data_IF_776922410704
#
_entry.id   IF_776922410704
#
_cell.length_a   1.000
_cell.length_b   1.000
_cell.length_c   1.000
_cell.angle_alpha   90.00
_cell.angle_beta   90.00
_cell.angle_gamma   90.00
#
_symmetry.space_group_name_H-M   'P 1'
#
loop_
_entity.id
_entity.type
_entity.pdbx_description
1 polymer ?
#
# COMPACT_ATOMS: atom_id res chain seq x y z
N UNK A 1 8.60 6.78 12.48
CA UNK A 1 9.17 6.94 13.49
C UNK A 1 8.25 7.61 14.36
N UNK A 2 8.52 9.12 13.94
CA UNK A 2 7.26 10.02 14.99
C UNK A 2 5.83 9.34 14.90
N UNK A 3 5.53 9.05 13.99
CA UNK A 3 3.73 8.49 13.93
C UNK A 3 3.88 7.11 14.60
N UNK A 4 4.93 6.36 14.63
CA UNK A 4 4.90 5.47 15.80
C UNK A 4 4.76 5.70 16.99
N UNK A 5 6.01 6.72 17.68
CA UNK A 5 5.52 7.07 18.40
C UNK A 5 4.37 7.70 19.33
N UNK A 6 3.26 8.61 18.49
CA UNK A 6 2.68 8.92 18.42
C UNK A 6 0.81 8.00 18.92
N UNK A 7 1.36 6.78 17.76
CA UNK A 7 0.16 6.02 18.55
C UNK A 7 0.12 4.56 18.82
N UNK A 8 1.71 4.67 19.41
CA UNK A 8 1.92 3.29 20.15
C UNK A 8 2.60 3.90 21.54
N UNK A 9 2.70 3.22 22.86
CA UNK A 9 3.31 3.78 23.88
C UNK A 9 2.27 4.30 24.89
N UNK A 10 3.05 4.98 25.82
CA UNK A 10 3.07 5.56 27.02
C UNK A 10 2.12 6.75 26.98
N UNK A 11 0.88 7.36 28.11
CA UNK A 11 0.93 8.35 28.21
C UNK A 11 1.90 9.87 28.33
N UNK A 12 0.97 10.65 28.57
CA UNK A 12 2.62 12.12 28.55
C UNK A 12 3.48 12.47 27.24
N UNK A 13 2.64 12.32 25.81
CA UNK A 13 3.76 11.81 25.36
C UNK A 13 4.10 13.79 24.94
N UNK A 14 5.57 14.29 24.23
CA UNK A 14 5.67 15.60 24.08
C UNK A 14 6.93 15.40 23.08
N UNK A 15 7.15 16.57 22.45
CA UNK A 15 8.39 16.37 21.61
C UNK A 15 9.61 16.66 22.15
N UNK A 16 9.53 16.84 23.84
CA UNK A 16 10.89 16.91 24.34
C UNK A 16 11.20 15.21 24.74
N UNK A 17 9.81 14.51 25.28
CA UNK A 17 10.28 13.35 25.52
C UNK A 17 10.12 12.44 24.34
N UNK A 18 9.67 12.92 22.88
CA UNK A 18 10.33 11.61 22.08
C UNK A 18 12.23 11.92 21.52
N UNK A 19 12.43 13.20 21.80
CA UNK A 19 13.78 13.57 21.54
C UNK A 19 14.87 12.75 22.33
N UNK A 20 14.34 12.79 23.98
CA UNK A 20 15.36 12.21 24.75
C UNK A 20 15.09 10.47 24.58
N UNK A 21 14.05 10.28 24.24
CA UNK A 21 13.89 8.56 23.93
C UNK A 21 14.87 7.99 22.41
N UNK A 22 14.55 9.04 21.18
CA UNK A 22 15.69 9.05 20.19
C UNK A 22 16.75 9.39 20.65
N UNK A 23 17.14 9.92 21.82
CA UNK A 23 18.57 9.83 22.19
C UNK A 23 19.38 8.79 22.34
N UNK A 24 18.54 8.04 23.60
CA UNK A 24 18.79 6.68 24.10
C UNK A 24 18.79 5.70 23.24
N UNK A 25 17.39 5.81 22.23
CA UNK A 25 17.73 4.39 21.04
C UNK A 25 19.12 4.57 20.77
N UNK A 26 19.37 6.04 19.84
CA UNK A 26 20.87 6.36 19.38
C UNK A 26 22.04 5.60 20.05
N UNK A 27 21.92 6.20 21.46
CA UNK A 27 23.16 5.60 22.04
C UNK A 27 23.19 3.76 22.61
N UNK A 28 21.83 3.55 22.36
CA UNK A 28 22.01 1.70 22.39
C UNK A 28 22.37 1.30 21.54
N UNK A 29 22.08 1.87 20.05
CA UNK A 29 22.14 1.27 18.43
C UNK A 29 23.47 1.32 18.06
N UNK A 30 24.40 2.45 18.45
CA UNK A 30 25.55 3.07 18.20
C UNK A 30 26.81 1.78 18.96
N UNK A 31 26.27 1.83 20.33
CA UNK A 31 26.54 0.68 21.26
C UNK A 31 26.96 -0.46 20.59
N UNK A 32 25.76 -1.09 20.22
CA UNK A 32 25.75 -2.42 19.19
C UNK A 32 26.87 -2.05 18.30
N UNK A 33 27.12 -1.29 17.64
CA UNK A 33 27.54 -1.51 16.33
C UNK A 33 29.26 -0.94 16.44
N UNK A 34 29.73 -0.73 17.85
CA UNK A 34 31.04 -1.02 18.31
C UNK A 34 31.42 -2.53 18.41
N UNK A 35 30.64 -3.33 18.43
CA UNK A 35 31.24 -5.16 18.34
C UNK A 35 30.08 -5.69 17.64
N UNK A 36 29.04 -5.12 16.49
CA UNK A 36 28.81 -5.77 15.91
C UNK A 36 28.36 -5.16 14.44
N UNK A 37 27.63 -5.96 13.20
CA UNK A 37 27.46 -5.45 12.12
C UNK A 37 25.82 -4.49 11.96
N UNK A 38 25.94 -3.75 11.47
CA UNK A 38 24.72 -2.40 10.83
C UNK A 38 23.29 -4.29 10.86
N UNK A 39 23.69 -5.24 10.37
CA UNK A 39 22.80 -6.12 9.92
C UNK A 39 22.16 -6.81 11.29
N UNK A 40 23.28 -7.23 11.63
CA UNK A 40 23.23 -7.93 13.19
C UNK A 40 22.60 -6.83 13.98
N UNK A 41 22.88 -5.99 14.52
CA UNK A 41 21.83 -4.88 15.16
C UNK A 41 20.85 -4.55 14.76
N UNK A 42 20.10 -4.32 13.44
CA UNK A 42 18.87 -4.39 13.25
C UNK A 42 18.27 -5.32 13.37
N UNK A 43 18.50 -6.79 13.01
CA UNK A 43 17.82 -7.70 13.27
C UNK A 43 17.98 -8.25 14.75
N UNK A 44 18.76 -7.72 15.99
CA UNK A 44 18.84 -8.33 17.50
C UNK A 44 17.15 -7.71 18.11
N UNK A 45 16.48 -8.69 18.39
CA UNK A 45 15.50 -8.68 18.76
C UNK A 45 15.31 -8.20 20.31
N UNK A 46 16.65 -8.67 20.80
CA UNK A 46 17.24 -7.87 22.37
C UNK A 46 17.12 -6.57 22.32
N UNK A 47 17.78 -6.26 21.33
CA UNK A 47 18.09 -4.87 21.36
C UNK A 47 17.26 -4.14 20.94
N UNK A 48 15.99 -4.33 20.08
CA UNK A 48 15.08 -3.33 19.50
C UNK A 48 14.15 -3.60 20.90
N UNK A 49 13.89 -4.57 21.58
CA UNK A 49 12.94 -4.71 22.62
C UNK A 49 13.52 -3.41 23.75
N UNK A 50 14.78 -3.35 24.06
CA UNK A 50 15.61 -2.34 24.82
C UNK A 50 15.13 -1.07 24.33
N UNK A 51 15.38 -0.53 23.52
CA UNK A 51 15.34 0.50 22.78
C UNK A 51 13.71 1.58 22.76
N UNK A 52 13.86 2.81 23.44
CA UNK A 52 12.36 3.23 23.76
C UNK A 52 11.91 3.60 22.36
N UNK A 53 12.65 3.61 21.22
CA UNK A 53 11.67 4.42 20.12
C UNK A 53 12.60 3.23 18.83
N UNK A 54 11.38 2.82 18.06
CA UNK A 54 11.62 1.79 17.03
C UNK A 54 12.85 1.75 15.59
N UNK A 55 13.84 1.74 15.93
CA UNK A 55 14.58 2.86 14.57
C UNK A 55 14.91 1.70 13.54
N UNK A 56 15.18 0.47 14.15
CA UNK A 56 14.97 -0.69 13.23
C UNK A 56 14.14 -0.62 12.03
N UNK A 57 12.80 -0.50 12.45
CA UNK A 57 11.36 -0.40 11.39
C UNK A 57 12.41 0.73 9.91
N UNK A 58 12.87 2.03 10.42
CA UNK A 58 12.98 3.10 9.70
C UNK A 58 14.11 2.17 8.26
N UNK A 59 15.08 1.42 8.74
CA UNK A 59 16.40 1.12 8.08
C UNK A 59 16.45 -0.13 6.79
N UNK A 60 15.37 0.23 6.20
CA UNK A 60 14.59 -0.32 4.89
C UNK A 60 15.81 -1.05 4.28
N UNK A 61 16.62 -0.11 4.12
CA UNK A 61 17.81 -0.68 2.90
C UNK A 61 18.26 -1.96 3.47
N UNK A 62 18.94 -2.28 4.60
CA UNK A 62 19.36 -3.59 5.38
C UNK A 62 18.16 -4.82 4.67
N UNK A 63 16.81 -4.90 5.37
CA UNK A 63 15.82 -5.80 5.01
C UNK A 63 15.91 -5.59 2.87
N UNK A 64 16.04 -4.59 1.98
CA UNK A 64 15.96 -4.80 1.11
C UNK A 64 17.10 -5.26 0.23
N UNK A 65 18.32 -4.78 1.06
CA UNK A 65 19.33 -5.72 0.05
C UNK A 65 19.22 -7.25 0.47
N UNK A 66 18.65 -7.51 1.62
CA UNK A 66 18.48 -9.40 2.03
C UNK A 66 17.17 -9.76 0.84
N UNK A 67 16.82 -9.47 0.55
CA UNK A 67 15.73 -9.52 -0.32
C UNK A 67 16.10 -9.42 -2.08
N UNK A 68 17.11 -8.82 -1.93
CA UNK A 68 17.26 -8.84 -3.08
C UNK A 68 18.89 -9.82 -3.05
N UNK A 69 19.18 -10.31 -2.22
CA UNK A 69 19.86 -11.98 -2.49
C UNK A 69 18.94 -12.81 -2.87
N UNK A 70 17.65 -12.57 -3.01
CA UNK A 70 16.78 -13.99 -3.06
C UNK A 70 15.27 -13.65 -4.39
N UNK A 71 15.10 -12.30 -4.41
CA UNK A 71 14.66 -11.89 -5.28
C UNK A 71 15.29 -11.07 -6.28
N UNK A 72 14.93 -11.15 -7.96
CA UNK A 72 14.79 -10.06 -8.54
C UNK A 72 14.78 -8.86 -8.45
N UNK A 73 15.21 -7.04 -8.83
CA UNK A 73 15.07 -6.03 -8.63
C UNK A 73 13.12 -6.17 -9.09
N UNK A 74 13.14 -6.55 -10.55
CA UNK A 74 11.98 -6.49 -10.92
C UNK A 74 10.70 -7.33 -10.52
N UNK A 75 11.00 -7.99 -9.33
CA UNK A 75 9.65 -8.63 -8.69
C UNK A 75 9.51 -7.91 -7.25
N UNK A 76 9.98 -6.73 -6.93
CA UNK A 76 10.16 -5.55 -6.04
C UNK A 76 9.66 -4.85 -6.38
N UNK A 77 7.73 -4.21 -6.02
CA UNK A 77 7.83 -2.90 -6.19
C UNK A 77 7.85 -1.93 -4.75
N UNK A 78 8.28 -1.01 -5.11
CA UNK A 78 8.93 0.45 -3.97
C UNK A 78 7.39 1.24 -4.46
N UNK A 79 6.75 1.49 -3.41
CA UNK A 79 5.90 2.82 -3.39
C UNK A 79 6.18 3.66 -2.93
N UNK A 80 6.40 4.99 -2.80
CA UNK A 80 6.52 6.11 -2.12
C UNK A 80 4.43 6.27 -1.45
N UNK A 81 5.03 7.02 -0.17
CA UNK A 81 3.11 6.88 0.56
C UNK A 81 3.03 8.21 0.08
N UNK A 82 3.46 9.05 -0.07
CA UNK A 82 3.49 10.50 -0.35
C UNK A 82 2.61 10.87 -1.44
N UNK A 83 3.66 10.23 -2.69
CA UNK A 83 3.11 9.91 -4.03
C UNK A 83 1.61 9.49 -4.21
N UNK A 84 1.64 8.06 -3.21
CA UNK A 84 0.49 7.63 -3.28
C UNK A 84 -1.11 8.67 -2.34
N UNK A 85 -0.94 9.16 -1.99
CA UNK A 85 -1.74 9.98 -1.12
C UNK A 85 -1.82 11.36 -2.11
N UNK A 86 -0.93 11.74 -2.45
CA UNK A 86 -0.93 12.73 -3.73
C UNK A 86 -1.90 12.35 -4.87
N UNK A 87 -1.53 11.28 -5.32
CA UNK A 87 -2.51 10.92 -6.31
C UNK A 87 -2.42 8.95 -6.74
N UNK A 88 -3.57 8.89 -6.21
CA UNK A 88 -4.09 7.69 -5.52
C UNK A 88 -4.02 7.13 -7.02
N UNK A 89 -4.52 7.36 -7.63
CA UNK A 89 -4.85 6.34 -9.45
C UNK A 89 -3.92 6.29 -10.30
N UNK A 90 -2.61 7.19 -10.28
CA UNK A 90 -1.30 7.09 -10.56
C UNK A 90 -0.77 5.84 -10.17
N UNK A 91 -0.45 6.16 -8.59
CA UNK A 91 -0.06 4.90 -8.05
C UNK A 91 -0.63 3.38 -7.58
N UNK A 92 -2.00 3.43 -8.14
CA UNK A 92 -2.02 2.14 -7.79
C UNK A 92 -2.33 1.33 -9.75
N UNK A 93 -1.88 2.67 -11.03
CA UNK A 93 -1.45 1.80 -11.73
C UNK A 93 -0.86 1.46 -11.84
N UNK A 94 0.76 1.49 -11.25
CA UNK A 94 1.94 0.96 -11.53
C UNK A 94 1.97 -0.09 -10.08
N UNK A 95 0.76 -0.50 -9.72
CA UNK A 95 0.65 -1.36 -9.05
C UNK A 95 0.03 -2.52 -9.56
N UNK A 96 -1.15 -2.12 -10.84
CA UNK A 96 -1.60 -3.14 -11.54
C UNK A 96 -0.62 -3.39 -12.93
N UNK A 97 0.40 -2.52 -13.20
CA UNK A 97 1.29 -3.14 -13.98
C UNK A 97 2.17 -3.49 -13.68
N UNK A 98 2.57 -3.91 -12.57
CA UNK A 98 3.52 -4.48 -11.35
C UNK A 98 3.27 -6.08 -11.75
N UNK A 99 1.93 -6.10 -11.22
CA UNK A 99 1.19 -7.89 -10.94
C UNK A 99 0.73 -8.09 -12.17
N UNK A 100 0.85 -7.55 -13.62
CA UNK A 100 0.53 -7.81 -15.02
C UNK A 100 -1.11 -7.66 -14.76
N UNK A 101 -1.89 -7.19 -13.83
CA UNK A 101 -3.18 -6.66 -14.17
C UNK A 101 -3.64 -5.50 -14.74
N UNK A 102 -2.90 -5.93 -16.58
CA UNK A 102 -3.41 -5.53 -17.57
C UNK A 102 -5.40 -5.96 -17.38
N UNK A 103 -5.85 -4.61 -17.59
CA UNK A 103 -7.54 -4.71 -17.74
C UNK A 103 -7.02 -5.59 -19.15
N UNK A 104 -7.46 -7.25 -19.33
CA UNK A 104 -7.41 -7.74 -20.13
C UNK A 104 -9.05 -7.30 -20.81
N UNK A 105 -9.27 -6.25 -21.43
CA UNK A 105 -9.66 -6.32 -22.62
C UNK A 105 -9.76 -7.39 -23.44
N UNK A 106 -10.87 -7.74 -23.18
CA UNK A 106 -11.08 -9.40 -24.01
C UNK A 106 -10.96 -8.72 -25.22
N UNK A 107 -10.95 -7.75 -26.32
CA UNK A 107 -11.47 -6.92 -27.17
C UNK A 107 -13.11 -6.79 -26.56
N UNK A 108 -13.54 -6.14 -27.62
CA UNK A 108 -15.21 -5.83 -27.26
C UNK A 108 -16.11 -6.89 -27.62
N UNK A 109 -17.21 -7.21 -27.05
CA UNK A 109 -18.20 -8.43 -26.69
C UNK A 109 -18.47 -8.89 -27.79
N UNK A 110 -19.09 -9.80 -28.66
CA UNK A 110 -19.24 -10.03 -30.09
C UNK A 110 -20.73 -9.31 -29.68
N UNK A 111 -21.34 -8.61 -30.87
CA UNK A 111 -22.29 -7.85 -31.44
C UNK A 111 -23.62 -8.54 -30.97
N UNK A 112 -23.66 -10.13 -31.37
CA UNK A 112 -24.99 -10.89 -31.02
C UNK A 112 -24.87 -10.88 -29.34
N UNK A 113 -24.08 -11.35 -29.20
CA UNK A 113 -24.24 -11.79 -27.47
C UNK A 113 -24.41 -10.04 -26.71
N UNK A 114 -23.91 -9.05 -27.41
CA UNK A 114 -24.39 -7.67 -26.52
C UNK A 114 -25.97 -7.65 -26.62
N UNK A 115 -26.37 -7.97 -28.01
CA UNK A 115 -27.79 -7.71 -27.71
C UNK A 115 -28.67 -8.56 -27.26
N UNK A 116 -28.14 -10.18 -27.45
CA UNK A 116 -28.81 -10.83 -26.28
C UNK A 116 -28.95 -10.53 -24.72
N UNK A 117 -27.86 -10.34 -24.44
CA UNK A 117 -27.85 -9.44 -22.91
C UNK A 117 -28.55 -8.18 -22.49
N UNK A 118 -28.41 -7.34 -23.99
CA UNK A 118 -28.96 -6.31 -23.89
C UNK A 118 -30.72 -6.34 -23.87
N UNK A 119 -31.66 -7.33 -24.45
CA UNK A 119 -32.62 -7.76 -24.56
C UNK A 119 -32.76 -8.24 -23.23
N UNK A 120 -32.21 -9.29 -22.47
CA UNK A 120 -32.43 -9.78 -21.32
C UNK A 120 -32.54 -9.40 -20.32
N UNK A 121 -31.61 -7.94 -19.86
CA UNK A 121 -31.45 -7.04 -19.01
C UNK A 121 -32.50 -6.18 -19.16
N UNK A 122 -32.71 -5.45 -20.41
CA UNK A 122 -33.50 -4.14 -20.06
C UNK A 122 -35.16 -4.20 -19.00
N UNK A 123 -36.11 -5.23 -18.86
CA UNK A 123 -36.66 -4.99 -18.02
C UNK A 123 -36.32 -5.04 -16.33
N UNK A 124 -35.24 -5.48 -16.55
CA UNK A 124 -34.38 -5.00 -14.88
C UNK A 124 -34.51 -4.15 -14.61
N UNK A 125 -33.47 -3.59 -15.50
CA UNK A 125 -33.05 -2.22 -15.72
C UNK A 125 -33.55 -1.01 -15.47
N UNK A 126 -34.85 -0.72 -16.21
CA UNK A 126 -36.15 -0.16 -16.16
C UNK A 126 -36.74 0.11 -14.57
N UNK A 127 -36.53 -1.26 -14.04
CA UNK A 127 -37.32 -1.35 -13.30
C UNK A 127 -36.31 -1.06 -11.65
N UNK A 128 -35.15 -1.28 -11.72
CA UNK A 128 -34.16 -0.53 -11.02
C UNK A 128 -34.14 1.11 -10.85
N UNK A 129 -33.84 1.55 -12.50
CA UNK A 129 -34.15 3.20 -12.33
C UNK A 129 -35.25 3.92 -11.74
N UNK A 130 -36.43 3.10 -11.96
CA UNK A 130 -37.57 3.38 -11.33
C UNK A 130 -37.87 3.67 -9.39
N UNK A 131 -36.98 2.16 -9.42
CA UNK A 131 -36.97 2.01 -8.11
C UNK A 131 -35.91 2.65 -7.18
N UNK A 132 -34.92 3.12 -7.62
CA UNK A 132 -33.70 4.43 -7.47
C UNK A 132 -33.95 5.23 -7.50
N UNK A 133 -35.23 5.82 -8.80
CA UNK A 133 -35.44 7.41 -9.14
C UNK A 133 -34.36 8.04 -9.75
N UNK A 134 -33.66 7.16 -10.52
CA UNK A 134 -32.12 7.45 -11.57
C UNK A 134 -32.11 6.90 -12.74
N UNK A 135 -32.50 7.34 -14.13
CA UNK A 135 -32.88 6.83 -15.10
C UNK A 135 -31.21 6.56 -15.66
N UNK A 136 -30.10 6.77 -15.24
CA UNK A 136 -28.60 6.32 -15.29
C UNK A 136 -28.39 4.88 -15.59
N UNK A 137 -29.00 4.49 -14.56
CA UNK A 137 -29.26 3.04 -14.03
C UNK A 137 -30.18 1.86 -15.35
N UNK A 138 -30.64 2.63 -16.45
CA UNK A 138 -31.18 2.23 -17.66
C UNK A 138 -30.23 1.72 -19.10
N UNK A 139 -28.64 2.46 -18.41
CA UNK A 139 -27.75 2.28 -19.90
C UNK A 139 -28.16 2.35 -20.75
N UNK A 140 -28.68 3.27 -20.94
CA UNK A 140 -29.31 3.42 -22.89
C UNK A 140 -28.41 3.97 -23.41
N UNK A 141 -27.36 5.09 -23.08
CA UNK A 141 -26.37 5.34 -23.71
C UNK A 141 -25.06 4.80 -23.90
N UNK A 142 -24.27 4.13 -24.39
CA UNK A 142 -23.05 3.57 -24.62
C UNK A 142 -22.41 3.03 -23.11
N UNK A 143 -22.75 2.22 -22.78
CA UNK A 143 -21.51 1.32 -21.86
C UNK A 143 -20.50 0.38 -22.73
N UNK A 144 -19.11 1.36 -22.83
CA UNK A 144 -18.22 0.53 -23.01
C UNK A 144 -17.99 -0.80 -22.13
N UNK A 145 -19.34 -1.14 -21.72
CA UNK A 145 -19.05 -2.38 -20.39
C UNK A 145 -20.10 -3.42 -20.58
N UNK A 146 -21.03 -3.10 -22.18
CA UNK A 146 -21.37 -4.26 -22.25
C UNK A 146 -20.63 -4.82 -23.99
#
# INVERSE_FOLDING_TARGET
LYSDYLFFGITNKSAEDFQEKVSESLQLFEGCLTEYTMRSCVYNTTLNNAMPVRLQVGLYIVYILDWLTVYSREQILVLRLEDHASNRKYTMHKVFDFLNLADKSLGPMLPVTKEILRDFYTPFNEKLAKVLRNDTFRWDNHSELM
#
